data_IF_238120464797
#
_entry.id   IF_238120464797
#
_cell.length_a   1.000
_cell.length_b   1.000
_cell.length_c   1.000
_cell.angle_alpha   90.00
_cell.angle_beta   90.00
_cell.angle_gamma   90.00
#
_symmetry.space_group_name_H-M   'P 1'
#
loop_
_entity.id
_entity.type
_entity.pdbx_description
1 polymer ?
#
# COMPACT_ATOMS: atom_id res chain seq x y z
N UNK A 1 56.72 -5.06 1.95
CA UNK A 1 55.33 -5.74 3.34
C UNK A 1 53.73 -5.13 2.75
N UNK A 2 53.46 -6.79 2.64
CA UNK A 2 51.87 -6.50 2.12
C UNK A 2 51.11 -5.95 3.03
N UNK A 3 49.64 -4.86 3.00
CA UNK A 3 49.37 -4.36 3.86
C UNK A 3 48.70 -5.30 4.67
N UNK A 4 48.65 -5.61 5.64
CA UNK A 4 48.10 -6.42 6.12
C UNK A 4 46.22 -6.22 5.96
N UNK A 5 45.73 -7.18 6.03
CA UNK A 5 44.07 -6.97 5.19
C UNK A 5 43.31 -6.61 6.14
N UNK A 6 42.58 -5.67 5.72
CA UNK A 6 41.72 -5.48 6.73
C UNK A 6 40.17 -6.10 7.18
N UNK A 7 40.53 -6.44 8.61
CA UNK A 7 39.24 -7.53 8.99
C UNK A 7 38.26 -7.11 8.88
N UNK A 8 37.19 -7.38 8.90
CA UNK A 8 35.73 -6.63 9.19
C UNK A 8 35.17 -7.66 10.30
N UNK A 9 34.22 -6.92 11.32
CA UNK A 9 33.83 -7.73 12.35
C UNK A 9 31.80 -7.94 12.05
N UNK A 10 31.58 -9.24 11.80
CA UNK A 10 30.21 -9.86 11.47
C UNK A 10 29.80 -9.07 12.93
N UNK A 11 28.14 -8.59 12.19
CA UNK A 11 27.24 -8.25 13.48
C UNK A 11 26.87 -8.99 14.20
N UNK A 12 26.19 -10.67 13.81
CA UNK A 12 25.63 -11.65 14.48
C UNK A 12 26.47 -12.20 15.22
N UNK A 13 28.07 -12.70 15.03
CA UNK A 13 29.22 -13.90 15.27
C UNK A 13 30.21 -12.95 16.69
N UNK A 14 30.37 -11.77 16.17
CA UNK A 14 31.54 -11.04 15.88
C UNK A 14 33.02 -11.47 15.86
N UNK A 15 32.94 -12.74 15.02
CA UNK A 15 34.00 -12.94 14.43
C UNK A 15 34.95 -11.71 13.39
N UNK A 16 35.84 -12.20 13.06
CA UNK A 16 36.55 -11.46 12.19
C UNK A 16 37.04 -11.96 10.54
N UNK A 17 36.40 -11.40 9.35
CA UNK A 17 36.52 -11.89 8.33
C UNK A 17 37.37 -10.88 7.84
N UNK A 18 37.58 -11.06 6.25
CA UNK A 18 38.43 -10.80 5.23
C UNK A 18 37.06 -10.39 4.55
N UNK A 19 37.81 -8.71 3.86
CA UNK A 19 36.27 -8.31 3.43
C UNK A 19 35.45 -8.67 1.77
N UNK A 20 35.46 -10.05 1.58
CA UNK A 20 35.27 -10.28 0.24
C UNK A 20 34.18 -11.58 0.31
N UNK A 21 34.63 -11.92 1.80
CA UNK A 21 33.30 -12.71 3.16
C UNK A 21 32.60 -12.15 3.84
N UNK A 22 31.90 -10.62 3.51
CA UNK A 22 31.72 -10.04 4.30
C UNK A 22 30.23 -9.40 2.90
N UNK A 23 28.76 -9.57 3.86
CA UNK A 23 27.86 -9.40 2.75
C UNK A 23 26.97 -8.03 3.71
N UNK A 24 26.51 -6.57 3.29
CA UNK A 24 26.02 -5.70 3.62
C UNK A 24 24.64 -5.61 3.50
N UNK A 25 23.71 -5.41 4.25
CA UNK A 25 22.46 -4.42 3.68
C UNK A 25 22.39 -3.49 3.56
N UNK A 26 21.53 -3.60 2.19
CA UNK A 26 21.78 -2.24 0.91
C UNK A 26 21.27 -0.97 2.07
N UNK A 27 21.67 0.43 2.02
CA UNK A 27 21.82 1.62 2.58
C UNK A 27 20.33 2.40 1.69
N UNK A 28 20.01 1.95 0.79
CA UNK A 28 18.66 2.80 0.04
C UNK A 28 17.62 2.01 0.59
N UNK A 29 16.87 2.77 1.93
CA UNK A 29 15.82 2.35 1.97
C UNK A 29 14.57 2.97 1.12
N UNK A 30 14.21 1.85 0.23
CA UNK A 30 13.50 2.70 -1.27
C UNK A 30 12.25 3.52 -0.82
N UNK A 31 11.88 3.63 0.27
CA UNK A 31 10.49 4.21 0.40
C UNK A 31 11.13 5.63 1.33
N UNK A 32 12.10 5.76 1.98
CA UNK A 32 12.06 6.68 2.88
C UNK A 32 13.54 7.42 3.25
N UNK A 33 14.57 7.13 2.12
CA UNK A 33 16.00 7.92 2.22
C UNK A 33 16.42 8.15 3.89
N UNK A 34 15.99 6.58 4.94
CA UNK A 34 16.75 7.31 6.30
C UNK A 34 18.33 6.20 5.87
N UNK A 35 19.29 6.43 6.08
CA UNK A 35 20.05 6.15 6.33
C UNK A 35 20.22 4.79 8.11
N UNK A 36 20.11 3.81 7.61
CA UNK A 36 20.39 2.48 8.80
C UNK A 36 20.89 3.38 10.04
N UNK A 37 19.30 3.67 11.25
CA UNK A 37 20.10 4.47 12.11
C UNK A 37 21.14 5.13 13.09
N UNK A 38 21.36 5.85 13.18
CA UNK A 38 22.64 6.49 14.14
C UNK A 38 22.90 6.63 15.14
N UNK A 39 22.91 5.30 15.22
CA UNK A 39 23.33 4.58 17.07
C UNK A 39 24.68 4.02 17.31
N UNK A 40 25.02 3.68 15.91
CA UNK A 40 26.35 2.80 15.88
C UNK A 40 27.56 3.15 14.37
N UNK A 41 28.80 3.05 15.12
CA UNK A 41 29.74 4.13 14.08
C UNK A 41 29.78 3.69 12.65
N UNK A 42 28.92 2.58 12.17
CA UNK A 42 28.39 1.82 10.47
C UNK A 42 27.26 2.28 10.02
N UNK A 43 27.39 3.03 8.62
CA UNK A 43 26.45 3.36 7.84
C UNK A 43 25.70 1.89 7.11
N UNK A 44 26.49 0.83 7.29
CA UNK A 44 26.18 -0.42 6.38
C UNK A 44 26.50 -1.58 7.56
N UNK A 45 25.69 -2.28 7.58
CA UNK A 45 25.29 -4.19 8.62
C UNK A 45 26.13 -5.21 7.89
N UNK A 46 27.59 -5.31 8.73
CA UNK A 46 28.08 -6.46 8.01
C UNK A 46 27.76 -7.85 8.59
N UNK A 47 27.82 -8.90 7.23
CA UNK A 47 27.12 -10.27 8.10
C UNK A 47 28.25 -11.43 7.07
N UNK A 48 28.83 -12.64 8.02
CA UNK A 48 29.41 -13.13 7.65
C UNK A 48 28.73 -14.61 6.69
N UNK A 49 29.46 -15.23 5.61
CA UNK A 49 28.56 -15.89 5.02
C UNK A 49 27.47 -17.45 6.15
N UNK A 50 28.25 -17.35 7.18
CA UNK A 50 27.42 -18.62 7.53
C UNK A 50 26.72 -17.92 8.23
N UNK A 51 26.11 -17.10 8.82
CA UNK A 51 25.30 -15.79 9.37
C UNK A 51 24.26 -15.61 8.27
N UNK A 52 24.22 -15.70 7.48
CA UNK A 52 23.34 -15.35 6.47
C UNK A 52 22.72 -16.60 5.68
N UNK A 53 23.57 -17.61 5.71
CA UNK A 53 23.42 -18.80 5.74
C UNK A 53 22.33 -19.65 6.47
N UNK A 54 22.71 -19.34 7.79
CA UNK A 54 22.01 -19.30 9.13
C UNK A 54 20.50 -18.68 9.01
N UNK A 55 20.79 -17.43 8.81
CA UNK A 55 19.23 -16.83 8.71
C UNK A 55 18.58 -17.54 7.37
N UNK A 56 18.90 -17.59 6.04
CA UNK A 56 18.32 -18.19 5.12
C UNK A 56 17.95 -19.53 5.56
N UNK A 57 18.43 -20.59 6.54
CA UNK A 57 18.05 -21.73 6.60
C UNK A 57 17.05 -22.10 7.38
N UNK A 58 17.47 -21.04 8.77
CA UNK A 58 15.91 -20.62 10.10
C UNK A 58 15.23 -20.28 9.68
N UNK A 59 14.73 -19.38 7.97
CA UNK A 59 13.79 -18.80 7.36
C UNK A 59 12.77 -19.79 6.68
N UNK A 60 13.23 -21.19 6.62
CA UNK A 60 12.59 -22.47 6.06
C UNK A 60 11.22 -21.95 6.59
N UNK A 61 10.65 -21.61 8.08
CA UNK A 61 9.16 -21.56 8.65
C UNK A 61 8.81 -20.45 8.36
N UNK A 62 9.82 -19.32 8.81
CA UNK A 62 9.39 -17.99 8.48
C UNK A 62 10.75 -16.76 7.81
N UNK A 63 10.31 -16.31 6.97
CA UNK A 63 11.51 -16.16 6.23
C UNK A 63 10.90 -14.19 6.31
N UNK A 64 12.04 -13.47 7.37
CA UNK A 64 11.72 -12.47 7.14
C UNK A 64 12.72 -11.46 6.09
N UNK A 65 11.34 -11.70 5.27
CA UNK A 65 11.63 -10.79 3.57
C UNK A 65 11.74 -9.42 4.23
N UNK A 66 12.25 -8.84 3.15
CA UNK A 66 12.44 -7.19 3.16
C UNK A 66 11.37 -7.02 2.57
N UNK A 67 10.62 -5.80 2.96
CA UNK A 67 9.34 -4.98 2.06
C UNK A 67 9.51 -5.30 0.66
N UNK A 68 8.77 -5.63 -0.20
CA UNK A 68 8.93 -5.54 -1.75
C UNK A 68 9.24 -6.78 -1.95
N UNK A 69 9.45 -8.27 -1.47
CA UNK A 69 10.46 -9.80 -2.07
C UNK A 69 11.79 -8.90 -2.62
N UNK A 70 12.82 -8.21 -2.75
CA UNK A 70 13.76 -7.90 -2.73
C UNK A 70 14.97 -9.00 -2.33
N UNK A 71 14.72 -9.14 -1.34
CA UNK A 71 16.08 -10.01 -0.08
C UNK A 71 14.83 -10.51 0.68
N UNK A 72 16.54 -10.46 1.99
CA UNK A 72 16.10 -11.08 3.34
C UNK A 72 16.12 -9.40 4.17
N UNK A 73 15.65 -9.48 4.73
CA UNK A 73 15.41 -8.89 6.30
C UNK A 73 16.99 -8.31 6.60
N UNK A 74 17.41 -7.01 7.30
CA UNK A 74 18.76 -7.10 8.09
C UNK A 74 18.74 -7.86 9.47
N UNK A 75 19.72 -7.93 9.54
CA UNK A 75 19.33 -8.51 11.20
C UNK A 75 19.90 -7.76 12.59
N UNK A 76 20.16 -6.41 11.61
CA UNK A 76 20.18 -5.42 13.14
C UNK A 76 18.66 -5.08 13.46
N UNK A 77 18.24 -4.98 14.85
CA UNK A 77 17.22 -3.99 15.31
C UNK A 77 16.72 -3.00 15.06
N UNK A 78 15.88 -2.92 14.19
CA UNK A 78 15.22 -1.38 14.16
C UNK A 78 15.61 -1.31 12.61
N UNK A 79 16.47 -2.33 11.72
CA UNK A 79 17.08 -1.43 10.22
C UNK A 79 15.89 -2.63 9.46
N UNK A 80 15.23 -2.04 8.92
CA UNK A 80 14.13 -2.78 8.08
C UNK A 80 14.70 -2.85 5.95
N UNK A 81 15.99 -2.76 5.90
CA UNK A 81 16.97 -2.70 4.80
C UNK A 81 17.34 -4.02 4.48
N UNK A 82 17.16 -4.67 3.06
CA UNK A 82 16.93 -5.44 2.61
C UNK A 82 18.84 -6.23 2.53
N UNK A 83 18.97 -7.40 2.39
CA UNK A 83 19.86 -7.77 2.08
C UNK A 83 19.67 -8.78 1.14
N UNK A 84 20.18 -7.86 -0.12
CA UNK A 84 19.39 -7.88 -1.43
C UNK A 84 19.96 -9.74 -2.13
N UNK A 85 18.72 -10.05 -2.41
CA UNK A 85 18.76 -11.91 -3.07
C UNK A 85 20.24 -11.99 -4.06
N UNK A 86 20.67 -10.77 -4.65
CA UNK A 86 21.71 -10.74 -6.08
C UNK A 86 22.78 -10.74 -5.43
N UNK A 87 23.19 -10.35 -4.13
CA UNK A 87 24.86 -10.63 -3.19
C UNK A 87 24.79 -11.88 -2.82
N UNK A 88 23.29 -12.72 -2.16
CA UNK A 88 23.76 -13.75 -1.65
C UNK A 88 23.14 -15.06 -2.22
N UNK A 89 22.95 -14.99 -3.57
CA UNK A 89 22.31 -15.81 -4.52
C UNK A 89 23.36 -17.33 -4.52
N UNK A 90 24.46 -16.93 -4.55
CA UNK A 90 25.55 -17.78 -5.04
C UNK A 90 26.05 -18.69 -4.22
N UNK A 91 25.78 -18.18 -2.65
CA UNK A 91 26.57 -18.69 -1.49
C UNK A 91 25.35 -19.45 -0.44
N UNK A 92 23.66 -19.49 -1.79
CA UNK A 92 22.80 -20.06 -0.70
C UNK A 92 22.86 -21.21 -1.56
N UNK A 93 22.62 -22.97 -0.87
CA UNK A 93 21.99 -23.77 -1.46
C UNK A 93 20.81 -23.94 -2.64
N UNK A 94 20.63 -24.62 -3.05
CA UNK A 94 19.69 -24.91 -4.23
C UNK A 94 17.97 -24.98 -4.03
N UNK A 95 18.23 -25.74 -2.28
CA UNK A 95 16.69 -25.72 -1.75
C UNK A 95 16.29 -24.87 -1.06
N UNK A 96 17.43 -23.57 -0.86
CA UNK A 96 16.93 -22.63 0.43
C UNK A 96 16.83 -21.49 -1.15
N UNK A 97 17.45 -20.95 -2.07
CA UNK A 97 17.33 -20.51 -3.29
C UNK A 97 15.54 -20.78 -3.82
N UNK A 98 15.72 -22.15 -4.15
CA UNK A 98 13.80 -22.39 -4.74
C UNK A 98 13.23 -21.60 -3.23
N UNK A 99 12.92 -21.78 -2.42
CA UNK A 99 11.92 -21.36 -1.43
C UNK A 99 12.32 -20.27 -1.36
N UNK A 100 13.19 -19.71 -1.40
CA UNK A 100 13.46 -17.88 -1.30
C UNK A 100 12.85 -17.69 -2.86
N UNK A 101 12.95 -17.75 -4.12
CA UNK A 101 12.26 -17.32 -5.04
C UNK A 101 11.05 -17.20 -5.32
N UNK A 102 10.34 -18.48 -4.41
CA UNK A 102 8.67 -18.62 -4.47
C UNK A 102 8.28 -17.94 -3.43
N UNK A 103 8.68 -17.53 -2.32
CA UNK A 103 8.68 -16.56 -1.00
C UNK A 103 8.33 -15.05 -2.09
N UNK A 104 10.07 -14.87 -2.59
CA UNK A 104 9.79 -13.40 -3.27
C UNK A 104 8.69 -13.02 -4.41
N UNK A 105 8.24 -14.57 -4.99
CA UNK A 105 7.74 -14.00 -6.16
C UNK A 105 6.11 -14.09 -5.29
N UNK A 106 5.61 -14.55 -3.95
CA UNK A 106 4.54 -14.91 -3.31
C UNK A 106 4.32 -12.95 -2.74
N UNK A 107 5.17 -12.68 -2.23
CA UNK A 107 5.40 -10.53 -1.61
C UNK A 107 5.09 -10.29 -2.86
N UNK A 108 5.75 -10.35 -3.68
CA UNK A 108 5.80 -9.05 -5.11
C UNK A 108 4.72 -9.35 -5.35
N UNK A 109 3.91 -10.45 -6.08
CA UNK A 109 2.43 -10.56 -6.45
C UNK A 109 1.34 -10.28 -5.46
N UNK A 110 1.47 -10.38 -4.31
CA UNK A 110 0.90 -9.92 -3.20
C UNK A 110 0.47 -8.49 -2.59
N UNK A 111 2.18 -7.43 -2.95
CA UNK A 111 1.50 -5.88 -3.17
C UNK A 111 0.97 -5.74 -4.14
N UNK A 112 1.06 -5.77 -5.20
CA UNK A 112 0.28 -5.72 -6.59
C UNK A 112 -1.26 -6.22 -6.74
N UNK A 113 -1.50 -7.45 -5.81
CA UNK A 113 -2.59 -7.38 -5.54
C UNK A 113 -3.40 -6.48 -5.04
N UNK A 114 -2.94 -6.14 -3.28
CA UNK A 114 -3.28 -5.56 -2.78
C UNK A 114 -3.59 -4.26 -3.38
N UNK A 115 -2.56 -3.37 -3.82
CA UNK A 115 -3.07 -2.05 -4.67
C UNK A 115 -4.14 -2.02 -5.33
N UNK A 116 -4.33 -2.94 -6.38
CA UNK A 116 -5.04 -3.43 -7.18
C UNK A 116 -6.59 -3.63 -7.00
N UNK A 117 -6.87 -4.25 -5.56
CA UNK A 117 -7.97 -4.42 -4.84
C UNK A 117 -8.76 -3.48 -4.02
N UNK A 118 -7.77 -2.31 -3.63
CA UNK A 118 -7.85 -0.92 -3.16
C UNK A 118 -8.34 -0.09 -3.98
N UNK A 119 -7.90 -0.39 -4.95
CA UNK A 119 -8.46 1.10 -6.54
C UNK A 119 -9.67 0.18 -6.88
N UNK A 120 -9.75 -1.28 -6.74
CA UNK A 120 -10.80 -1.58 -7.25
C UNK A 120 -12.19 -1.08 -6.69
N UNK A 121 -11.90 -1.39 -5.29
CA UNK A 121 -12.71 -0.75 -3.97
C UNK A 121 -12.95 0.82 -4.17
N UNK A 122 -12.24 1.44 -4.20
CA UNK A 122 -12.55 2.98 -4.50
C UNK A 122 -13.85 3.27 -5.90
N UNK A 123 -13.03 2.55 -6.60
CA UNK A 123 -14.34 2.41 -8.10
C UNK A 123 -15.62 2.02 -7.38
N UNK A 124 -15.56 1.17 -6.94
CA UNK A 124 -16.98 0.43 -6.37
C UNK A 124 -17.53 1.33 -5.24
N UNK A 125 -17.03 2.18 -4.47
CA UNK A 125 -17.46 2.68 -3.73
C UNK A 125 -18.13 4.10 -4.10
N UNK A 126 -17.56 4.32 -5.89
CA UNK A 126 -17.95 6.22 -6.30
C UNK A 126 -19.60 5.42 -6.78
N UNK A 127 -19.93 4.01 -6.78
CA UNK A 127 -21.02 3.92 -7.82
C UNK A 127 -22.13 3.48 -6.58
N UNK A 128 -21.45 2.40 -5.79
CA UNK A 128 -22.28 1.54 -4.87
C UNK A 128 -22.73 2.46 -3.62
N UNK A 129 -23.64 2.63 -3.14
CA UNK A 129 -24.61 3.35 -1.78
C UNK A 129 -24.59 2.60 -0.60
N UNK A 130 -24.20 2.57 1.29
CA UNK A 130 -24.44 2.27 1.30
C UNK A 130 -25.49 3.24 2.97
N UNK A 131 -26.52 2.23 3.29
CA UNK A 131 -27.27 2.71 4.01
C UNK A 131 -26.12 3.27 5.77
N UNK A 132 -26.24 4.03 6.35
CA UNK A 132 -25.61 4.54 7.16
C UNK A 132 -26.13 3.44 8.65
N UNK A 133 -27.56 3.34 8.66
CA UNK A 133 -28.13 2.74 9.33
C UNK A 133 -28.01 1.21 9.61
N UNK A 134 -27.80 0.56 8.23
CA UNK A 134 -28.18 -0.70 8.88
C UNK A 134 -26.81 -1.06 7.38
N UNK A 135 -26.36 -0.87 7.30
CA UNK A 135 -25.03 -1.12 6.28
C UNK A 135 -25.30 -1.87 4.65
N UNK A 136 -26.62 -1.62 4.33
CA UNK A 136 -26.50 -2.78 2.97
C UNK A 136 -26.62 -1.54 1.94
N UNK A 137 -26.08 -2.35 0.82
CA UNK A 137 -25.73 -1.95 0.19
C UNK A 137 -26.75 -1.70 -1.47
N UNK A 138 -26.80 0.05 -2.05
CA UNK A 138 -27.98 -0.34 -3.06
C UNK A 138 -27.07 0.76 -4.15
N UNK A 139 -27.46 0.52 -5.56
CA UNK A 139 -27.40 1.52 -6.66
C UNK A 139 -28.86 1.86 -6.92
N UNK A 140 -28.84 3.49 -7.47
CA UNK A 140 -29.82 3.95 -7.85
C UNK A 140 -30.13 3.94 -9.52
N UNK A 141 -31.34 2.95 -10.05
CA UNK A 141 -31.53 2.81 -11.38
C UNK A 141 -32.00 3.74 -12.15
N UNK A 142 -32.84 4.48 -11.25
CA UNK A 142 -34.40 5.26 -11.52
C UNK A 142 -34.65 5.96 -10.32
N UNK A 143 -35.17 7.56 -10.64
CA UNK A 143 -36.21 8.19 -9.97
C UNK A 143 -35.59 9.25 -9.41
N UNK A 144 -35.91 9.85 -8.28
CA UNK A 144 -35.12 10.96 -6.84
C UNK A 144 -34.08 10.79 -6.62
N UNK A 145 -33.58 11.56 -6.03
CA UNK A 145 -32.18 11.65 -4.98
C UNK A 145 -32.43 11.53 -3.88
N UNK A 146 -34.06 11.47 -3.01
CA UNK A 146 -34.54 10.97 -1.89
C UNK A 146 -34.52 9.58 -2.25
N UNK A 147 -33.39 8.81 -1.46
CA UNK A 147 -33.52 7.27 -1.42
C UNK A 147 -34.44 6.94 0.51
N UNK A 148 -35.07 5.99 0.08
CA UNK A 148 -35.54 5.40 1.62
C UNK A 148 -34.76 3.92 1.82
N UNK A 149 -34.12 3.59 2.67
CA UNK A 149 -34.04 2.51 2.97
C UNK A 149 -34.64 1.78 3.57
N UNK A 150 -34.88 0.15 3.41
CA UNK A 150 -35.61 -1.00 3.61
C UNK A 150 -35.64 -0.90 5.21
N UNK A 151 -34.79 -0.22 6.05
CA UNK A 151 -35.17 -0.09 7.27
C UNK A 151 -35.73 1.06 7.76
N UNK A 152 -36.18 1.55 6.75
CA UNK A 152 -36.55 3.21 6.78
C UNK A 152 -36.02 4.54 7.22
N UNK A 153 -34.43 4.71 7.38
CA UNK A 153 -33.93 5.40 6.96
C UNK A 153 -33.94 6.40 5.64
N UNK A 154 -33.96 7.46 5.72
CA UNK A 154 -33.90 8.43 3.97
C UNK A 154 -32.65 8.55 3.87
N UNK A 155 -31.65 8.61 2.98
CA UNK A 155 -30.58 9.14 2.42
C UNK A 155 -30.53 9.85 1.09
N UNK A 156 -29.97 11.11 0.83
CA UNK A 156 -29.64 11.69 -0.45
C UNK A 156 -28.57 10.71 -1.19
N UNK A 157 -29.25 10.40 -2.30
CA UNK A 157 -27.81 9.51 -3.19
C UNK A 157 -26.74 10.18 -3.63
N UNK A 158 -26.66 11.77 -3.52
CA UNK A 158 -25.48 12.54 -3.98
C UNK A 158 -24.77 12.56 -3.07
N UNK A 159 -25.11 13.40 -1.43
CA UNK A 159 -24.08 13.49 -0.60
C UNK A 159 -24.67 12.19 0.09
N UNK A 160 -24.84 11.29 0.15
CA UNK A 160 -24.76 10.44 1.23
C UNK A 160 -25.79 11.15 3.01
N UNK A 161 -25.86 12.08 3.30
CA UNK A 161 -26.30 12.48 4.35
C UNK A 161 -28.05 11.90 4.50
N UNK A 162 -27.53 11.14 5.78
CA UNK A 162 -28.86 10.32 6.31
C UNK A 162 -30.00 11.09 6.60
N UNK A 163 -30.90 10.76 7.46
CA UNK A 163 -32.31 11.21 7.87
C UNK A 163 -32.71 12.50 6.91
N UNK A 164 -32.91 12.25 5.81
CA UNK A 164 -32.78 13.62 5.24
C UNK A 164 -34.87 13.89 4.59
N UNK A 165 -35.14 14.97 4.41
CA UNK A 165 -36.52 15.18 3.87
C UNK A 165 -36.62 16.08 2.85
N UNK A 166 -37.54 16.48 2.02
CA UNK A 166 -37.33 17.07 0.62
C UNK A 166 -36.89 18.52 0.41
N UNK A 167 -37.19 18.52 2.11
CA UNK A 167 -36.32 20.16 2.28
C UNK A 167 -35.12 19.98 1.74
N UNK A 168 -33.74 19.15 1.85
CA UNK A 168 -32.66 18.77 1.78
C UNK A 168 -32.30 19.42 0.51
N UNK A 169 -33.20 19.08 -0.82
CA UNK A 169 -33.18 19.58 -2.44
C UNK A 169 -33.82 21.22 -2.30
N UNK A 170 -32.26 21.61 -3.25
CA UNK A 170 -33.14 22.96 -4.00
C UNK A 170 -34.18 23.19 -4.48
N UNK A 171 -35.07 23.84 -4.39
CA UNK A 171 -36.36 24.22 -5.30
C UNK A 171 -35.83 24.51 -6.31
N UNK A 172 -34.92 25.80 -6.47
CA UNK A 172 -34.53 26.94 -7.56
C UNK A 172 -34.14 25.81 -8.65
N UNK A 173 -34.59 26.58 -9.90
CA UNK A 173 -33.99 26.32 -11.19
C UNK A 173 -32.29 26.66 -11.11
N UNK A 174 -31.49 25.82 -11.59
CA UNK A 174 -30.28 26.18 -11.91
C UNK A 174 -30.11 26.13 -13.08
N UNK A 175 -28.75 27.38 -13.37
CA UNK A 175 -28.27 27.24 -14.84
C UNK A 175 -27.50 26.35 -15.24
N UNK A 176 -27.62 25.72 -16.18
CA UNK A 176 -26.61 24.85 -16.85
C UNK A 176 -25.19 24.97 -16.58
N UNK A 177 -25.06 26.42 -16.45
CA UNK A 177 -23.46 26.05 -16.41
C UNK A 177 -23.13 27.00 -14.83
N UNK A 178 -24.01 27.34 -13.92
CA UNK A 178 -23.52 27.23 -12.65
C UNK A 178 -24.20 26.69 -11.70
N UNK A 179 -23.28 25.37 -11.16
CA UNK A 179 -23.70 24.26 -9.90
C UNK A 179 -24.38 25.09 -9.00
N UNK A 180 -23.78 25.90 -8.75
CA UNK A 180 -24.34 26.38 -7.01
C UNK A 180 -25.62 27.44 -7.45
N UNK A 181 -26.47 27.58 -6.24
CA UNK A 181 -27.79 28.11 -6.49
C UNK A 181 -26.75 29.66 -5.59
N UNK A 182 -27.84 30.17 -6.25
CA UNK A 182 -27.31 31.83 -5.57
C UNK A 182 -28.89 32.30 -4.56
N UNK A 183 -29.49 32.01 -4.54
CA UNK A 183 -31.18 31.86 -3.75
C UNK A 183 -31.04 30.98 -2.45
N UNK A 184 -30.56 30.11 -2.48
CA UNK A 184 -29.97 29.14 -1.19
C UNK A 184 -28.38 28.71 -1.48
N UNK A 185 -28.51 28.33 -0.03
CA UNK A 185 -27.50 27.23 0.50
C UNK A 185 -27.39 25.80 0.59
N UNK A 186 -28.10 25.40 -0.76
CA UNK A 186 -28.44 23.84 -1.05
C UNK A 186 -27.76 23.45 -2.15
N UNK A 187 -26.92 22.15 -1.67
CA UNK A 187 -26.35 22.02 -2.56
C UNK A 187 -26.66 20.49 -3.65
N UNK A 188 -27.91 19.94 -3.23
CA UNK A 188 -28.61 18.69 -3.94
C UNK A 188 -29.57 18.72 -4.79
N UNK A 189 -29.71 18.34 -5.64
CA UNK A 189 -31.23 18.84 -6.40
C UNK A 189 -31.58 17.32 -6.45
N UNK A 190 -32.91 17.48 -6.56
CA UNK A 190 -33.96 16.24 -6.11
C UNK A 190 -34.19 15.38 -8.08
N UNK A 191 -33.92 15.96 -8.80
CA UNK A 191 -33.69 15.54 -9.95
C UNK A 191 -32.50 15.55 -10.82
N UNK A 192 -30.98 15.52 -10.30
CA UNK A 192 -29.89 15.94 -11.06
C UNK A 192 -29.91 14.59 -11.14
N UNK A 193 -29.04 13.65 -12.52
CA UNK A 193 -28.80 12.44 -12.94
C UNK A 193 -27.02 12.59 -12.13
N UNK A 194 -27.37 11.79 -11.78
CA UNK A 194 -26.30 11.02 -10.21
C UNK A 194 -25.76 10.35 -11.33
N UNK A 195 -25.56 9.86 -12.43
CA UNK A 195 -24.69 8.38 -13.38
C UNK A 195 -23.14 9.52 -13.65
N UNK A 196 -23.48 10.73 -14.36
CA UNK A 196 -22.73 12.26 -14.17
C UNK A 196 -21.95 12.08 -13.57
N UNK A 197 -22.01 12.52 -12.46
CA UNK A 197 -21.32 12.41 -11.35
C UNK A 197 -20.70 11.06 -10.95
N UNK A 198 -21.12 10.11 -10.95
CA UNK A 198 -20.74 9.00 -10.51
C UNK A 198 -19.07 8.29 -11.63
N UNK A 199 -19.41 8.83 -12.83
CA UNK A 199 -18.68 8.71 -14.15
C UNK A 199 -17.48 10.13 -13.78
N UNK A 200 -18.04 11.07 -13.74
CA UNK A 200 -16.81 12.21 -13.35
C UNK A 200 -15.98 11.40 -12.16
N UNK A 201 -16.41 11.47 -11.13
CA UNK A 201 -15.64 10.68 -9.95
C UNK A 201 -15.02 9.32 -10.28
N UNK A 202 -15.41 8.60 -10.91
CA UNK A 202 -14.49 7.58 -11.87
C UNK A 202 -13.23 7.79 -12.50
N UNK A 203 -13.35 9.02 -13.56
CA UNK A 203 -12.32 9.60 -13.85
C UNK A 203 -11.53 10.21 -13.03
N UNK A 204 -11.86 10.73 -12.10
CA UNK A 204 -10.61 11.17 -10.96
C UNK A 204 -10.19 10.30 -10.69
N UNK A 205 -10.75 9.50 -10.06
CA UNK A 205 -10.31 8.29 -9.26
C UNK A 205 -9.23 7.57 -10.27
N UNK A 206 -9.43 7.32 -11.81
CA UNK A 206 -8.71 6.64 -12.30
C UNK A 206 -7.06 7.40 -12.81
N UNK A 207 -7.66 9.03 -13.39
CA UNK A 207 -6.24 10.04 -13.06
C UNK A 207 -5.41 9.84 -11.98
N UNK A 208 -6.25 9.89 -10.69
CA UNK A 208 -5.67 10.15 -9.76
C UNK A 208 -4.45 8.81 -9.56
N UNK A 209 -4.97 7.44 -9.72
CA UNK A 209 -4.53 6.14 -9.44
C UNK A 209 -3.11 6.05 -10.35
N UNK A 210 -3.36 6.39 -11.40
CA UNK A 210 -2.37 6.53 -12.77
C UNK A 210 -1.31 7.55 -12.22
N UNK A 211 -1.77 8.82 -11.64
CA UNK A 211 -0.78 9.53 -10.97
C UNK A 211 0.18 8.81 -10.38
N UNK A 212 0.35 7.96 -9.57
CA UNK A 212 0.73 7.38 -8.45
C UNK A 212 1.34 6.02 -9.25
N UNK A 213 1.23 5.71 -10.13
CA UNK A 213 2.21 4.74 -10.38
C UNK A 213 3.72 5.36 -11.25
#
# INVERSE_FOLDING_TARGET
MLPKEKLIECFVCSDKFAFEDIIYCNNTDVLENRPCSSTHNYEIHPFCHDCILGLASAAVGEIPLAKGGIGLRCMMTGCDNPILYSEIYKLLPKNIQNKLEERMFEESIGMALLVNLESEKKLNEAIVRKCPRCGIAFIKVSGCNKMTCRCGMTQCYICRQADIQYEHFCPHYRDPNNPNCNECNKNCLQFEDANKRDEQLIKEIRESEEAKA
#
